data_IF_467526460575
#
_entry.id   IF_467526460575
#
_cell.length_a   1.000
_cell.length_b   1.000
_cell.length_c   1.000
_cell.angle_alpha   90.00
_cell.angle_beta   90.00
_cell.angle_gamma   90.00
#
_symmetry.space_group_name_H-M   'P 1'
#
loop_
_entity.id
_entity.type
_entity.pdbx_description
1 polymer ?
#
# COMPACT_ATOMS: atom_id res chain seq x y z
N UNK A 1 -26.93 -9.56 34.34
CA UNK A 1 -25.59 -10.59 34.54
C UNK A 1 -25.33 -10.85 33.10
N UNK A 2 -24.68 -9.92 32.05
CA UNK A 2 -24.36 -10.21 30.92
C UNK A 2 -22.57 -9.90 30.72
N UNK A 3 -22.54 -11.41 30.22
CA UNK A 3 -20.90 -10.70 29.27
C UNK A 3 -19.40 -11.45 30.05
N UNK A 4 -19.41 -12.45 30.26
CA UNK A 4 -17.81 -12.82 30.79
C UNK A 4 -17.42 -13.86 29.42
N UNK A 5 -17.45 -13.69 28.53
CA UNK A 5 -17.02 -14.90 27.46
C UNK A 5 -15.94 -14.06 26.82
N UNK A 6 -15.40 -13.10 26.90
CA UNK A 6 -14.27 -12.38 26.16
C UNK A 6 -13.69 -11.57 26.14
N UNK A 7 -12.96 -12.03 28.21
CA UNK A 7 -12.11 -11.68 28.62
C UNK A 7 -10.88 -12.14 28.57
N UNK A 8 -9.74 -11.57 28.01
CA UNK A 8 -8.07 -12.20 28.88
C UNK A 8 -8.00 -12.02 29.95
N UNK A 9 -6.55 -12.50 30.53
CA UNK A 9 -5.79 -11.81 31.78
C UNK A 9 -4.49 -12.00 31.24
N UNK A 10 -4.37 -10.35 31.81
CA UNK A 10 -2.56 -10.05 31.49
C UNK A 10 -2.38 -9.53 32.90
N UNK A 11 -1.57 -10.60 33.56
CA UNK A 11 -1.23 -10.77 35.10
C UNK A 11 -2.77 -11.07 36.00
N UNK A 12 -3.00 -10.14 36.97
CA UNK A 12 -4.10 -9.94 37.12
C UNK A 12 -5.49 -8.98 37.09
N UNK A 13 -4.88 -8.03 35.83
CA UNK A 13 -6.06 -7.27 35.19
C UNK A 13 -6.65 -8.25 33.90
N UNK A 14 -7.70 -8.64 34.27
CA UNK A 14 -8.76 -7.99 33.34
C UNK A 14 -8.92 -7.40 32.12
N UNK A 15 -9.07 -7.98 30.91
CA UNK A 15 -8.72 -6.72 29.67
C UNK A 15 -10.19 -7.54 28.78
N UNK A 16 -10.86 -6.54 28.15
CA UNK A 16 -11.38 -7.40 27.00
C UNK A 16 -10.72 -7.76 25.79
N UNK A 17 -10.42 -8.74 25.41
CA UNK A 17 -9.99 -9.27 24.37
C UNK A 17 -9.82 -8.43 22.80
N UNK A 18 -11.24 -8.33 22.63
CA UNK A 18 -11.41 -7.87 21.37
C UNK A 18 -10.64 -6.22 21.64
N UNK A 19 -11.07 -5.28 22.27
CA UNK A 19 -10.40 -4.10 22.74
C UNK A 19 -8.74 -4.15 22.92
N UNK A 20 -8.11 -5.17 23.06
CA UNK A 20 -6.85 -5.40 23.02
C UNK A 20 -6.10 -5.91 21.78
N UNK A 21 -7.07 -6.70 21.42
CA UNK A 21 -6.39 -7.15 20.13
C UNK A 21 -6.61 -6.21 18.65
N UNK A 22 -7.08 -5.05 18.76
CA UNK A 22 -7.12 -4.04 18.24
C UNK A 22 -6.22 -2.47 18.34
N UNK A 23 -6.06 -2.95 20.04
CA UNK A 23 -4.90 -1.74 20.03
C UNK A 23 -3.79 -2.40 19.89
N UNK A 24 -3.28 -4.00 20.11
CA UNK A 24 -1.83 -4.45 19.74
C UNK A 24 -2.18 -4.30 18.22
N UNK A 25 -2.40 -4.44 17.21
CA UNK A 25 -2.57 -4.94 15.91
C UNK A 25 -2.37 -3.17 15.88
N UNK A 26 -3.09 -1.99 15.73
CA UNK A 26 -2.83 -0.92 15.99
C UNK A 26 -1.05 -0.53 16.22
N UNK A 27 -1.29 -0.47 16.59
CA UNK A 27 0.46 -0.58 18.18
C UNK A 27 1.69 -1.30 16.78
N UNK A 28 0.94 -2.55 16.08
CA UNK A 28 2.01 -3.24 15.77
C UNK A 28 1.85 -2.38 14.17
N UNK A 29 0.81 -1.65 13.82
CA UNK A 29 1.10 -0.26 12.59
C UNK A 29 2.17 0.47 12.16
N UNK A 30 2.33 0.91 13.32
CA UNK A 30 3.22 1.86 14.05
C UNK A 30 4.47 1.92 14.25
N UNK A 31 4.77 0.24 13.90
CA UNK A 31 6.32 -0.62 13.72
C UNK A 31 6.63 -1.06 15.18
N UNK A 32 5.95 -1.28 16.28
CA UNK A 32 6.07 -2.22 17.09
C UNK A 32 5.95 -3.53 17.09
N UNK A 33 6.95 -4.24 17.67
CA UNK A 33 6.02 -6.28 17.88
C UNK A 33 5.49 -6.58 17.84
N UNK A 34 4.90 -7.60 18.21
CA UNK A 34 3.37 -8.24 18.80
C UNK A 34 3.63 -7.86 20.38
N UNK A 35 5.06 -8.23 20.69
CA UNK A 35 5.80 -8.76 22.16
C UNK A 35 5.42 -7.14 22.91
N UNK A 36 6.51 -5.96 21.87
CA UNK A 36 6.54 -4.50 22.10
C UNK A 36 5.45 -4.17 22.54
N UNK A 37 4.04 -4.33 21.77
CA UNK A 37 2.92 -3.51 21.90
C UNK A 37 2.17 -4.45 23.38
N UNK A 38 2.51 -5.67 23.57
CA UNK A 38 1.59 -6.07 24.68
C UNK A 38 2.45 -5.65 26.25
N UNK A 39 3.62 -5.54 25.82
CA UNK A 39 4.75 -4.67 27.69
C UNK A 39 4.33 -3.25 27.55
N UNK A 40 4.37 -2.35 26.44
CA UNK A 40 3.75 -1.08 25.89
C UNK A 40 2.17 -1.28 26.87
N UNK A 41 1.22 -1.82 25.74
CA UNK A 41 0.11 -1.94 26.64
C UNK A 41 -0.37 -2.36 28.31
N UNK A 42 0.25 -3.51 28.66
CA UNK A 42 0.73 -3.69 30.15
C UNK A 42 0.61 -2.54 31.30
N UNK A 43 2.02 -2.01 30.37
CA UNK A 43 3.00 -0.57 31.05
C UNK A 43 1.52 0.22 31.29
N UNK A 44 0.75 0.87 30.05
CA UNK A 44 -0.01 1.91 30.00
C UNK A 44 -1.26 2.04 30.11
N UNK A 45 -1.52 0.75 30.87
CA UNK A 45 -2.39 0.28 31.77
C UNK A 45 -2.83 0.04 33.03
N UNK A 46 -1.51 -0.79 33.63
CA UNK A 46 -1.48 -0.89 34.66
C UNK A 46 0.02 0.62 35.66
N UNK A 47 0.57 1.08 35.23
CA UNK A 47 1.81 1.96 35.77
C UNK A 47 2.99 1.19 35.77
N UNK A 48 3.84 1.55 36.52
CA UNK A 48 4.94 1.52 36.97
C UNK A 48 4.98 0.04 37.21
N UNK A 49 5.93 -1.02 36.84
CA UNK A 49 6.16 -2.14 37.32
C UNK A 49 7.69 -2.38 37.09
N UNK A 50 8.35 -3.34 37.80
CA UNK A 50 9.57 -3.99 37.41
C UNK A 50 9.49 -4.85 36.34
N UNK A 51 10.96 -5.36 35.71
CA UNK A 51 11.33 -6.06 34.65
C UNK A 51 10.36 -7.85 35.16
N UNK A 52 10.37 -8.22 36.62
CA UNK A 52 10.29 -9.30 36.79
C UNK A 52 8.59 -9.38 36.83
N UNK A 53 7.75 -8.57 37.36
CA UNK A 53 6.76 -8.67 37.50
C UNK A 53 6.02 -8.28 35.77
N UNK A 54 6.65 -7.61 34.87
CA UNK A 54 5.96 -7.51 33.42
C UNK A 54 6.32 -8.88 32.87
N UNK A 55 7.58 -9.62 32.94
CA UNK A 55 7.84 -10.96 32.30
C UNK A 55 6.72 -11.58 32.64
N UNK A 56 6.11 -11.81 34.01
CA UNK A 56 5.05 -12.95 34.58
C UNK A 56 3.71 -12.10 33.95
N UNK A 57 4.13 -10.94 33.62
CA UNK A 57 2.10 -10.66 33.40
C UNK A 57 1.58 -11.22 31.85
N UNK A 58 3.15 -10.69 30.48
CA UNK A 58 2.78 -10.64 29.64
C UNK A 58 3.43 -12.31 29.05
N UNK A 59 3.47 -13.29 29.90
CA UNK A 59 3.74 -14.29 30.10
C UNK A 59 4.81 -14.60 28.85
N UNK A 60 6.65 -13.67 29.08
CA UNK A 60 7.72 -13.72 28.34
C UNK A 60 8.90 -13.99 29.33
N UNK A 61 9.81 -14.77 28.88
CA UNK A 61 11.11 -14.94 29.30
C UNK A 61 11.88 -13.62 29.91
N UNK A 62 12.32 -13.79 31.26
CA UNK A 62 12.73 -12.53 31.98
C UNK A 62 13.62 -11.81 30.91
N UNK A 63 14.81 -12.24 30.43
CA UNK A 63 16.24 -11.70 29.27
C UNK A 63 15.05 -11.18 28.37
N UNK A 64 14.20 -12.10 27.45
CA UNK A 64 13.70 -10.73 26.76
C UNK A 64 12.80 -9.91 27.07
N UNK A 65 12.41 -9.69 28.03
CA UNK A 65 11.64 -8.80 28.82
C UNK A 65 12.71 -7.76 29.29
N UNK A 66 13.87 -7.96 29.20
CA UNK A 66 14.61 -6.88 29.13
C UNK A 66 14.98 -5.97 27.87
N UNK A 67 15.28 -6.94 26.89
CA UNK A 67 15.66 -6.68 25.46
C UNK A 67 14.31 -5.93 25.04
N UNK A 68 13.06 -6.39 25.52
CA UNK A 68 11.88 -5.31 25.07
C UNK A 68 11.90 -4.18 25.66
N UNK A 69 11.98 -3.99 27.03
CA UNK A 69 11.91 -2.94 27.60
C UNK A 69 13.08 -2.03 26.88
N UNK A 70 14.16 -2.08 26.74
CA UNK A 70 15.67 -1.66 26.12
C UNK A 70 14.81 -0.88 24.75
N UNK A 71 14.52 -2.15 23.69
CA UNK A 71 13.35 -1.59 22.63
C UNK A 71 12.44 -0.23 22.66
N UNK A 72 11.51 -0.34 24.16
CA UNK A 72 10.28 0.48 24.21
C UNK A 72 11.13 2.19 24.62
N UNK A 73 12.52 1.56 25.16
CA UNK A 73 12.92 2.67 25.90
C UNK A 73 13.59 3.68 24.44
N UNK A 74 14.59 2.45 23.77
CA UNK A 74 15.05 3.31 22.32
C UNK A 74 14.50 4.08 21.64
N UNK A 75 12.93 3.47 20.92
CA UNK A 75 11.53 4.22 21.10
C UNK A 75 11.05 5.64 21.87
N UNK A 76 11.83 5.62 22.78
CA UNK A 76 11.54 6.54 24.04
C UNK A 76 9.87 6.57 24.34
N UNK A 77 9.18 5.24 24.22
CA UNK A 77 7.26 4.83 24.48
C UNK A 77 7.74 4.58 26.50
N UNK A 78 8.85 4.33 26.64
CA UNK A 78 8.92 3.41 28.34
C UNK A 78 9.99 4.49 28.69
N UNK A 79 10.21 4.38 30.24
CA UNK A 79 11.01 5.49 30.58
C UNK A 79 11.29 3.91 32.15
N UNK A 80 12.38 4.06 32.58
CA UNK A 80 13.01 3.29 33.33
C UNK A 80 13.14 4.40 34.77
N UNK A 81 12.68 4.19 36.06
CA UNK A 81 12.81 5.04 37.32
C UNK A 81 14.43 5.12 37.73
N UNK A 82 15.46 5.79 37.86
CA UNK A 82 16.27 5.42 39.06
C UNK A 82 16.26 4.86 40.28
N UNK A 83 15.22 4.59 40.67
CA UNK A 83 15.15 3.97 42.28
C UNK A 83 15.29 2.32 42.41
N UNK A 84 15.60 1.86 43.52
CA UNK A 84 15.46 0.49 43.35
C UNK A 84 14.65 0.13 43.77
N UNK A 85 13.76 -1.20 43.50
CA UNK A 85 13.98 -1.77 42.38
C UNK A 85 13.78 -0.81 41.41
N UNK A 86 14.40 -1.20 40.17
CA UNK A 86 14.30 -0.21 39.04
C UNK A 86 12.75 -0.71 38.29
N UNK A 87 12.04 0.49 38.15
CA UNK A 87 10.48 0.16 37.46
C UNK A 87 10.63 0.95 36.24
N UNK A 88 9.64 0.34 34.79
CA UNK A 88 9.65 0.42 33.90
C UNK A 88 8.22 1.48 33.86
N UNK A 89 7.65 2.57 33.23
CA UNK A 89 6.63 3.56 33.04
C UNK A 89 6.37 3.71 31.22
N UNK A 90 5.12 3.14 30.96
CA UNK A 90 4.91 4.02 29.24
C UNK A 90 4.67 5.29 29.55
N UNK A 91 4.91 5.89 28.52
CA UNK A 91 4.27 7.16 28.05
C UNK A 91 2.91 7.19 28.62
N UNK A 92 1.96 7.87 28.22
CA UNK A 92 0.82 8.27 27.48
C UNK A 92 0.59 7.89 26.39
N UNK A 93 -0.72 7.39 26.35
CA UNK A 93 -0.91 6.45 24.67
C UNK A 93 -0.85 7.62 23.86
N UNK A 94 -1.33 8.97 23.76
CA UNK A 94 -1.44 10.07 22.75
C UNK A 94 -0.01 10.51 22.53
N UNK A 95 0.84 10.84 23.93
CA UNK A 95 2.38 11.00 23.69
C UNK A 95 3.02 10.03 22.97
N UNK A 96 3.26 8.95 23.24
CA UNK A 96 3.87 7.57 22.42
C UNK A 96 3.47 7.51 21.15
N UNK A 97 2.09 7.67 20.88
CA UNK A 97 1.68 7.62 19.53
C UNK A 97 2.45 8.78 18.27
N UNK A 98 2.27 10.29 18.76
CA UNK A 98 2.84 11.15 18.26
C UNK A 98 4.72 10.89 18.32
N UNK A 99 5.19 10.46 19.04
CA UNK A 99 6.52 10.32 19.00
C UNK A 99 7.34 8.71 17.96
N UNK A 100 6.14 8.12 17.78
CA UNK A 100 5.95 6.90 17.14
C UNK A 100 5.67 7.50 15.52
N UNK A 101 5.14 8.35 15.48
CA UNK A 101 4.89 9.01 13.60
C UNK A 101 5.94 9.70 13.53
N UNK A 102 6.39 10.90 14.49
CA UNK A 102 7.50 12.04 14.13
C UNK A 102 9.05 11.42 13.93
N UNK A 103 8.86 9.99 14.62
CA UNK A 103 10.39 9.16 14.42
C UNK A 103 10.34 8.53 12.87
N UNK A 104 8.97 8.27 12.73
CA UNK A 104 8.78 7.47 11.24
C UNK A 104 9.37 8.44 10.67
N UNK A 105 8.74 9.52 10.59
CA UNK A 105 8.39 11.15 9.23
C UNK A 105 10.01 11.13 8.88
N UNK A 106 10.79 11.21 10.52
CA UNK A 106 12.09 11.67 10.38
C UNK A 106 13.06 10.83 9.30
N UNK A 107 12.98 9.47 9.56
CA UNK A 107 13.36 8.45 8.60
C UNK A 107 12.92 8.15 7.46
N UNK A 108 11.73 8.96 7.24
CA UNK A 108 11.39 9.02 5.62
C UNK A 108 11.93 9.95 4.79
N UNK A 109 12.01 11.31 5.64
CA UNK A 109 12.71 12.47 5.35
C UNK A 109 14.17 12.28 5.32
N UNK A 110 14.92 11.62 5.67
CA UNK A 110 16.24 11.09 5.40
C UNK A 110 16.40 10.15 4.25
N UNK A 111 15.83 9.54 3.87
CA UNK A 111 15.39 8.32 2.98
C UNK A 111 15.46 9.03 1.83
N UNK A 112 14.67 10.17 1.44
CA UNK A 112 14.26 10.95 0.72
C UNK A 112 15.28 11.99 0.32
N UNK A 113 16.58 12.49 1.55
CA UNK A 113 17.55 13.18 0.91
C UNK A 113 18.77 12.27 0.55
N UNK A 114 18.69 11.02 1.22
CA UNK A 114 19.46 10.26 0.40
C UNK A 114 19.27 9.86 -1.15
N UNK A 115 18.21 9.72 -1.36
CA UNK A 115 18.18 8.90 -2.78
C UNK A 115 18.94 9.75 -3.44
N UNK A 116 18.82 10.56 -4.00
CA UNK A 116 19.41 11.42 -5.17
C UNK A 116 21.33 11.03 -4.64
N UNK A 117 21.97 10.83 -3.84
CA UNK A 117 23.31 11.06 -3.57
C UNK A 117 23.28 9.50 -4.13
N UNK A 118 22.71 8.79 -3.58
CA UNK A 118 22.81 7.33 -3.76
C UNK A 118 22.70 6.81 -5.55
N UNK A 119 21.93 7.52 -5.91
CA UNK A 119 21.62 7.60 -7.66
C UNK A 119 23.02 8.28 -8.12
N UNK A 120 23.46 9.33 -7.64
CA UNK A 120 24.82 10.31 -8.29
C UNK A 120 25.74 8.71 -7.58
N UNK A 121 25.78 8.00 -6.81
CA UNK A 121 26.95 7.11 -6.92
C UNK A 121 26.87 6.08 -7.10
N UNK A 122 25.65 5.61 -7.50
CA UNK A 122 25.57 4.44 -8.70
C UNK A 122 26.02 4.68 -9.80
N UNK A 123 25.32 5.66 -10.72
CA UNK A 123 26.27 6.06 -11.91
C UNK A 123 27.76 6.42 -12.26
N UNK A 124 28.36 6.31 -10.98
CA UNK A 124 29.67 6.04 -11.00
C UNK A 124 30.75 5.02 -11.02
N UNK A 125 29.46 4.07 -10.37
CA UNK A 125 30.10 2.66 -10.83
C UNK A 125 29.86 2.28 -11.83
N UNK A 126 31.06 1.81 -12.45
CA UNK A 126 31.16 1.02 -13.82
C UNK A 126 30.63 0.10 -13.77
N UNK A 127 28.60 0.09 -14.45
CA UNK A 127 28.27 -1.27 -14.63
C UNK A 127 29.01 -2.22 -15.95
N UNK A 128 28.72 -3.83 -15.84
CA UNK A 128 28.58 -4.37 -17.03
C UNK A 128 27.76 -3.57 -18.06
N UNK A 129 28.20 -3.36 -19.33
CA UNK A 129 27.52 -2.48 -20.12
C UNK A 129 26.34 -3.55 -20.18
N UNK A 130 25.27 -3.63 -19.47
CA UNK A 130 23.74 -4.73 -20.70
C UNK A 130 23.90 -4.12 -21.77
N UNK A 131 24.09 -4.76 -22.63
CA UNK A 131 24.02 -4.39 -24.35
C UNK A 131 23.26 -3.27 -24.12
N UNK A 132 23.18 -1.94 -24.69
CA UNK A 132 22.79 -0.67 -25.81
C UNK A 132 21.21 -1.48 -25.72
N UNK A 133 20.10 -1.27 -24.93
CA UNK A 133 18.75 -1.25 -24.87
C UNK A 133 18.82 -1.53 -27.08
N UNK A 134 18.68 -2.13 -27.79
CA UNK A 134 18.21 -2.00 -28.92
C UNK A 134 17.36 -1.45 -29.09
N UNK A 135 16.94 -0.20 -29.39
CA UNK A 135 16.17 0.86 -29.88
C UNK A 135 15.41 -0.12 -30.82
N UNK A 136 14.58 -0.78 -30.85
CA UNK A 136 13.97 -1.31 -32.19
C UNK A 136 13.32 -2.83 -31.72
N UNK A 137 13.29 -3.45 -31.17
CA UNK A 137 13.14 -4.52 -30.60
C UNK A 137 12.48 -4.71 -29.90
N UNK A 138 10.84 -5.70 -30.31
CA UNK A 138 9.82 -5.71 -29.63
C UNK A 138 10.21 -6.29 -27.85
N UNK A 139 10.05 -6.17 -27.09
CA UNK A 139 10.05 -6.34 -25.49
C UNK A 139 9.15 -7.22 -25.09
N UNK A 140 9.14 -8.19 -24.30
CA UNK A 140 7.72 -8.89 -23.17
C UNK A 140 8.50 -8.68 -22.30
N UNK A 141 7.92 -8.21 -21.30
CA UNK A 141 8.67 -8.30 -19.76
C UNK A 141 7.08 -9.13 -19.18
N UNK A 142 7.49 -9.61 -18.17
CA UNK A 142 6.40 -10.73 -17.12
C UNK A 142 6.20 -9.99 -16.01
N UNK A 143 5.65 -9.23 -15.01
CA UNK A 143 6.03 -8.73 -13.90
C UNK A 143 5.09 -9.72 -13.02
N UNK A 144 5.56 -10.03 -11.70
CA UNK A 144 4.90 -10.97 -10.83
C UNK A 144 4.94 -10.06 -9.61
N UNK A 145 4.13 -10.19 -8.77
CA UNK A 145 3.98 -8.97 -7.37
C UNK A 145 3.62 -8.14 -7.79
N UNK A 146 2.33 -7.75 -6.75
CA UNK A 146 1.99 -6.08 -6.55
C UNK A 146 2.86 -5.12 -6.60
N UNK A 147 4.39 -5.41 -6.31
CA UNK A 147 5.43 -4.63 -5.92
C UNK A 147 6.14 -4.32 -7.75
N UNK A 148 6.10 -5.03 -7.72
CA UNK A 148 6.92 -4.88 -9.32
C UNK A 148 5.46 -4.28 -10.25
N UNK A 149 4.43 -4.77 -10.69
CA UNK A 149 3.07 -3.85 -11.12
C UNK A 149 2.46 -3.09 -11.01
N UNK A 150 2.82 -2.59 -9.79
CA UNK A 150 2.58 -0.89 -9.33
C UNK A 150 3.49 -0.20 -9.72
N UNK A 151 4.83 -0.68 -9.41
CA UNK A 151 6.40 -0.23 -9.97
C UNK A 151 6.46 0.56 -11.62
N UNK A 152 5.65 -0.57 -12.18
CA UNK A 152 5.92 -0.31 -13.67
C UNK A 152 4.73 0.44 -14.29
N UNK A 153 3.43 0.39 -13.41
CA UNK A 153 2.34 1.19 -13.53
C UNK A 153 2.51 3.06 -13.53
N UNK A 154 3.16 3.42 -12.15
CA UNK A 154 3.60 4.07 -12.25
C UNK A 154 4.79 5.31 -12.89
N UNK A 155 5.64 3.92 -13.29
CA UNK A 155 6.70 4.64 -14.24
C UNK A 155 5.83 4.46 -15.44
N UNK A 156 4.79 3.92 -16.27
CA UNK A 156 4.25 4.14 -17.48
C UNK A 156 3.31 5.56 -17.01
N UNK A 157 2.77 5.83 -16.12
CA UNK A 157 2.11 7.38 -15.77
C UNK A 157 2.82 8.33 -15.82
N UNK A 158 4.41 8.08 -15.17
CA UNK A 158 4.49 9.92 -14.80
C UNK A 158 5.83 9.69 -16.25
N UNK A 159 6.24 9.00 -17.09
CA UNK A 159 6.66 8.92 -18.05
C UNK A 159 5.76 9.28 -19.78
N UNK A 160 4.55 9.13 -19.15
CA UNK A 160 3.63 9.82 -20.07
C UNK A 160 3.68 10.96 -20.85
N UNK A 161 3.22 11.23 -22.05
CA UNK A 161 3.77 12.35 -22.69
C UNK A 161 2.64 12.97 -23.21
N UNK A 162 1.65 12.23 -23.93
CA UNK A 162 0.26 12.67 -24.58
C UNK A 162 -1.23 12.27 -24.16
N UNK A 163 -0.87 10.81 -23.38
CA UNK A 163 -2.21 9.99 -23.02
C UNK A 163 -1.78 8.72 -22.28
N UNK A 164 -3.02 8.65 -21.34
CA UNK A 164 -3.27 7.70 -20.83
C UNK A 164 -4.31 7.04 -21.01
N UNK A 165 -4.68 5.49 -21.40
CA UNK A 165 -5.75 4.93 -21.56
C UNK A 165 -6.32 3.55 -20.39
N UNK A 166 -6.91 3.34 -20.20
CA UNK A 166 -7.18 2.22 -18.58
C UNK A 166 -8.22 1.90 -18.99
N UNK A 167 -8.52 0.58 -19.53
CA UNK A 167 -9.51 -0.34 -19.47
C UNK A 167 -9.46 -1.15 -17.81
N UNK A 168 -10.06 -1.26 -17.57
CA UNK A 168 -10.36 -2.09 -15.97
C UNK A 168 -11.94 -2.50 -15.58
N UNK A 169 -11.84 -3.76 -14.81
CA UNK A 169 -13.31 -4.14 -13.93
C UNK A 169 -13.67 -3.22 -12.83
N UNK A 170 -14.35 -3.16 -12.15
CA UNK A 170 -14.53 -2.06 -10.90
C UNK A 170 -13.58 -2.42 -9.67
N UNK A 171 -13.38 -3.81 -9.85
CA UNK A 171 -12.51 -4.26 -8.76
C UNK A 171 -10.94 -3.73 -9.22
N UNK A 172 -10.84 -3.80 -10.52
CA UNK A 172 -9.52 -3.43 -10.64
C UNK A 172 -9.03 -1.65 -10.09
N UNK A 173 -9.87 -0.72 -10.75
CA UNK A 173 -10.41 0.52 -10.11
C UNK A 173 -10.07 0.81 -8.97
N UNK A 174 -10.81 0.26 -8.24
CA UNK A 174 -10.95 -0.12 -6.51
C UNK A 174 -9.46 0.06 -5.86
N UNK A 175 -8.33 -1.31 -6.92
CA UNK A 175 -7.53 -1.22 -6.16
C UNK A 175 -6.38 -0.32 -6.78
N UNK A 176 -6.72 0.43 -7.94
CA UNK A 176 -5.81 1.74 -8.37
C UNK A 176 -6.16 2.64 -7.54
N UNK A 177 -7.24 3.38 -7.01
CA UNK A 177 -7.29 4.48 -6.45
C UNK A 177 -6.92 4.00 -4.72
N UNK A 178 -6.65 2.88 -4.09
CA UNK A 178 -6.11 2.33 -3.26
C UNK A 178 -4.69 2.99 -3.22
N UNK A 179 -3.95 2.49 -4.31
CA UNK A 179 -2.46 2.93 -4.42
C UNK A 179 -2.47 3.66 -5.40
N UNK A 180 -3.24 4.96 -5.03
CA UNK A 180 -2.73 6.51 -5.96
C UNK A 180 -2.55 6.45 -7.09
N UNK A 181 -2.84 5.31 -7.82
CA UNK A 181 -2.56 5.99 -9.21
C UNK A 181 -3.68 6.84 -10.31
N UNK A 182 -4.76 7.03 -9.69
CA UNK A 182 -5.67 8.49 -10.21
C UNK A 182 -5.19 9.36 -9.87
N UNK A 183 -4.57 9.53 -8.20
CA UNK A 183 -3.50 10.89 -7.92
C UNK A 183 -2.78 11.07 -9.03
N UNK A 184 -1.82 10.38 -9.24
CA UNK A 184 -0.75 10.48 -9.92
C UNK A 184 -1.04 10.45 -11.63
N UNK A 185 -2.18 10.26 -12.33
CA UNK A 185 -2.67 10.62 -13.29
C UNK A 185 -2.90 12.16 -13.30
N UNK A 186 -4.05 12.75 -12.24
CA UNK A 186 -4.07 13.93 -12.44
C UNK A 186 -2.93 15.04 -12.23
N UNK A 187 -1.87 14.49 -11.34
CA UNK A 187 -0.56 15.23 -10.92
C UNK A 187 0.40 15.51 -12.35
N UNK A 188 0.16 14.12 -13.00
CA UNK A 188 1.18 14.62 -14.09
C UNK A 188 0.95 15.13 -15.56
N UNK A 189 -0.62 15.76 -15.24
CA UNK A 189 -0.98 17.03 -16.26
C UNK A 189 -1.01 16.32 -17.50
N UNK A 190 -1.29 14.99 -17.69
CA UNK A 190 -1.44 13.87 -18.82
C UNK A 190 -2.73 13.78 -19.22
N UNK A 191 -2.80 14.06 -20.73
CA UNK A 191 -4.46 13.43 -20.63
C UNK A 191 -4.88 12.07 -20.50
N UNK A 192 -5.80 11.60 -19.93
CA UNK A 192 -6.22 10.45 -19.82
C UNK A 192 -7.46 9.68 -20.03
N UNK A 193 -8.11 8.94 -20.12
CA UNK A 193 -9.35 8.06 -20.14
C UNK A 193 -9.71 6.92 -19.85
N UNK A 194 -10.60 6.64 -19.11
CA UNK A 194 -11.25 5.96 -18.18
C UNK A 194 -12.11 4.62 -18.38
N UNK A 195 -12.10 3.70 -18.88
CA UNK A 195 -13.12 3.13 -19.11
C UNK A 195 -13.59 1.47 -18.28
N UNK A 196 -14.32 1.65 -17.21
CA UNK A 196 -14.92 0.82 -16.42
C UNK A 196 -16.39 0.65 -15.90
N UNK A 197 -17.16 -0.62 -15.63
CA UNK A 197 -18.02 -0.97 -15.39
C UNK A 197 -18.41 0.35 -13.93
N UNK A 198 -19.69 0.89 -13.22
CA UNK A 198 -19.70 2.21 -12.84
C UNK A 198 -20.64 1.81 -11.78
N UNK A 199 -20.39 1.27 -10.72
CA UNK A 199 -21.82 0.88 -9.67
C UNK A 199 -22.04 2.01 -8.72
N UNK A 200 -23.46 2.12 -7.75
CA UNK A 200 -23.23 2.89 -6.77
C UNK A 200 -22.07 2.70 -5.59
N UNK A 201 -21.42 1.62 -5.54
CA UNK A 201 -19.96 0.77 -4.50
C UNK A 201 -18.85 1.83 -5.27
N UNK A 202 -19.06 1.96 -6.51
CA UNK A 202 -17.35 2.62 -6.82
C UNK A 202 -17.65 3.66 -7.20
N UNK A 203 -18.94 3.93 -7.34
CA UNK A 203 -18.89 5.81 -7.63
C UNK A 203 -17.90 6.98 -7.32
N UNK A 204 -18.14 6.95 -6.21
CA UNK A 204 -17.19 7.79 -4.82
C UNK A 204 -15.58 7.41 -5.32
N UNK A 205 -14.73 6.76 -6.69
CA UNK A 205 -13.69 6.80 -6.72
C UNK A 205 -13.71 8.09 -7.95
N UNK A 206 -14.91 8.30 -8.87
CA UNK A 206 -14.74 9.12 -9.60
C UNK A 206 -15.91 10.53 -9.47
N UNK A 207 -15.92 10.53 -8.21
CA UNK A 207 -16.72 11.73 -7.95
C UNK A 207 -15.85 12.86 -8.43
N UNK A 208 -14.51 13.08 -8.19
CA UNK A 208 -13.94 14.56 -8.28
C UNK A 208 -13.01 14.08 -9.70
N UNK A 209 -13.25 13.15 -10.52
CA UNK A 209 -12.51 13.29 -11.73
C UNK A 209 -13.69 13.81 -12.92
N UNK A 210 -13.24 14.39 -14.16
CA UNK A 210 -13.46 14.93 -14.92
C UNK A 210 -14.43 14.32 -16.00
N UNK A 211 -15.35 14.08 -15.72
CA UNK A 211 -16.60 12.83 -16.47
C UNK A 211 -16.34 13.05 -18.12
N UNK A 212 -15.88 13.87 -18.59
CA UNK A 212 -15.36 13.57 -20.52
C UNK A 212 -14.28 12.90 -20.25
N UNK A 213 -13.75 12.56 -18.89
CA UNK A 213 -12.26 11.31 -18.85
C UNK A 213 -13.10 10.08 -18.64
N UNK A 214 -13.76 9.71 -18.01
CA UNK A 214 -14.44 8.68 -17.63
C UNK A 214 -16.25 8.14 -18.02
N UNK A 215 -15.75 6.96 -18.90
CA UNK A 215 -17.00 6.41 -19.57
C UNK A 215 -17.38 5.12 -18.36
N UNK A 216 -18.79 5.13 -18.48
CA UNK A 216 -19.28 3.48 -17.80
C UNK A 216 -19.18 2.63 -19.18
N UNK A 217 -18.66 1.72 -18.76
CA UNK A 217 -19.34 0.11 -19.46
C UNK A 217 -20.60 -0.35 -19.29
N UNK A 218 -21.16 -1.03 -20.50
CA UNK A 218 -22.54 -1.40 -19.75
C UNK A 218 -21.68 -2.92 -19.48
N UNK A 219 -22.45 -3.83 -17.96
CA UNK A 219 -21.94 -5.61 -17.31
C UNK A 219 -21.47 -6.21 -18.14
N UNK A 220 -21.40 -5.72 -19.46
CA UNK A 220 -20.72 -7.29 -20.39
C UNK A 220 -19.57 -7.55 -20.27
N UNK A 221 -18.69 -6.57 -19.91
CA UNK A 221 -17.29 -7.04 -19.95
C UNK A 221 -16.89 -7.59 -18.82
N UNK A 222 -16.43 -8.79 -19.78
CA UNK A 222 -15.79 -9.66 -18.70
C UNK A 222 -14.51 -9.17 -17.25
N UNK A 223 -14.75 -9.90 -16.62
CA UNK A 223 -13.98 -9.25 -15.24
C UNK A 223 -12.33 -9.43 -15.14
N UNK A 224 -12.02 -10.24 -16.32
CA UNK A 224 -10.66 -10.41 -17.18
C UNK A 224 -10.05 -9.87 -17.97
N UNK A 225 -10.61 -8.46 -18.69
CA UNK A 225 -9.79 -7.57 -19.22
C UNK A 225 -9.44 -6.18 -18.55
N UNK A 226 -8.13 -6.11 -17.97
CA UNK A 226 -7.52 -5.06 -17.61
C UNK A 226 -6.34 -4.58 -18.21
N UNK A 227 -6.05 -3.49 -19.00
CA UNK A 227 -5.00 -3.06 -19.19
C UNK A 227 -4.58 -1.21 -19.29
N UNK A 228 -3.50 -1.09 -19.29
CA UNK A 228 -3.24 0.10 -19.79
C UNK A 228 -2.51 0.59 -20.75
N UNK A 229 -2.81 1.58 -21.62
CA UNK A 229 -1.52 2.32 -23.12
C UNK A 229 -1.03 3.33 -22.82
N UNK A 230 -0.10 3.57 -22.78
CA UNK A 230 1.13 5.05 -22.18
C UNK A 230 1.13 5.39 -24.15
N UNK A 231 0.77 6.87 -24.29
CA UNK A 231 1.01 7.35 -25.62
C UNK A 231 1.44 6.36 -26.71
N UNK A 232 0.80 5.52 -27.10
CA UNK A 232 0.53 3.82 -27.78
C UNK A 232 2.16 3.70 -28.12
N UNK A 233 2.84 3.54 -27.44
CA UNK A 233 4.22 3.24 -27.39
C UNK A 233 4.49 1.95 -26.36
N UNK A 234 3.87 1.85 -25.38
CA UNK A 234 4.11 0.78 -24.03
C UNK A 234 2.05 0.81 -24.15
N UNK A 235 2.40 -1.13 -23.68
CA UNK A 235 1.35 -1.46 -23.21
C UNK A 235 1.28 -2.15 -21.85
N UNK A 236 0.62 -2.45 -20.95
CA UNK A 236 0.36 -3.25 -19.79
C UNK A 236 -0.73 -3.85 -19.68
N UNK A 237 -0.98 -5.30 -19.54
CA UNK A 237 -2.35 -5.97 -19.48
C UNK A 237 -2.04 -7.29 -18.40
N UNK A 238 -2.74 -6.95 -17.62
CA UNK A 238 -2.90 -7.95 -16.66
C UNK A 238 -3.65 -9.52 -17.05
N UNK A 239 -3.12 -10.28 -16.48
CA UNK A 239 -3.41 -11.85 -16.64
C UNK A 239 -3.86 -12.28 -15.27
N UNK A 240 -5.04 -12.64 -15.30
CA UNK A 240 -5.70 -12.95 -14.41
C UNK A 240 -6.00 -14.61 -14.59
N UNK A 241 -5.96 -15.49 -13.06
CA UNK A 241 -5.64 -16.78 -12.88
C UNK A 241 -6.71 -16.91 -12.63
N UNK A 242 -7.32 -18.39 -12.70
CA UNK A 242 -8.51 -18.41 -12.07
C UNK A 242 -8.05 -19.45 -10.80
N UNK A 243 -7.08 -19.73 -10.30
CA UNK A 243 -6.60 -20.39 -9.63
C UNK A 243 -6.34 -19.73 -8.03
N UNK A 244 -6.58 -20.48 -6.93
CA UNK A 244 -6.33 -19.66 -5.77
C UNK A 244 -5.01 -18.64 -5.45
N UNK A 245 -4.22 -18.88 -6.26
CA UNK A 245 -3.42 -17.71 -5.80
C UNK A 245 -3.66 -16.29 -6.64
N UNK A 246 -3.39 -15.68 -5.57
CA UNK A 246 -4.26 -14.22 -5.57
C UNK A 246 -3.03 -13.18 -6.01
N UNK A 247 -1.73 -13.45 -6.33
CA UNK A 247 -1.09 -13.03 -7.13
C UNK A 247 -1.00 -12.18 -7.68
N UNK A 248 -0.93 -11.08 -8.29
CA UNK A 248 -1.08 -10.16 -9.20
C UNK A 248 0.17 -10.22 -10.45
N UNK A 249 -0.25 -10.69 -11.86
CA UNK A 249 0.56 -10.73 -12.83
C UNK A 249 -0.02 -9.92 -13.55
N UNK A 250 1.19 -9.21 -14.57
CA UNK A 250 1.10 -8.66 -15.81
C UNK A 250 1.75 -8.76 -16.55
N UNK A 251 1.90 -8.57 -17.94
CA UNK A 251 3.09 -8.00 -18.95
C UNK A 251 2.92 -6.96 -19.46
N UNK A 252 3.97 -6.20 -19.40
CA UNK A 252 4.64 -5.07 -20.26
C UNK A 252 5.18 -5.42 -21.94
N UNK A 253 4.74 -4.58 -23.27
CA UNK A 253 5.70 -5.03 -23.89
C UNK A 253 5.23 -3.43 -24.51
N UNK A 254 6.41 -3.10 -25.60
CA UNK A 254 6.42 -2.09 -26.76
C UNK A 254 5.86 -2.62 -27.61
N UNK A 255 5.79 -3.84 -28.31
CA UNK A 255 5.21 -4.66 -29.23
C UNK A 255 3.94 -3.45 -30.05
N UNK A 256 3.88 -3.01 -31.15
CA UNK A 256 3.09 -2.46 -31.79
C UNK A 256 1.92 -3.12 -32.68
N UNK A 257 2.18 -4.52 -32.69
CA UNK A 257 0.78 -4.94 -33.04
C UNK A 257 0.50 -5.49 -31.80
N UNK A 258 0.42 -5.62 -30.77
CA UNK A 258 -0.04 -5.77 -29.09
C UNK A 258 -0.47 -4.03 -28.89
N UNK A 259 -0.04 -3.24 -28.96
CA UNK A 259 -0.76 -1.72 -28.74
C UNK A 259 -1.79 -1.12 -29.64
N UNK A 260 -1.63 -1.78 -30.70
CA UNK A 260 -2.68 -1.35 -32.11
C UNK A 260 -3.61 -1.93 -31.83
N UNK A 261 -3.63 -3.50 -31.18
CA UNK A 261 -4.96 -4.60 -31.08
C UNK A 261 -5.48 -3.75 -29.58
N UNK A 262 -5.04 -3.38 -28.47
CA UNK A 262 -5.88 -2.93 -27.59
C UNK A 262 -6.13 -1.85 -27.80
N UNK A 263 -5.68 -0.40 -28.63
CA UNK A 263 -5.83 0.73 -28.75
C UNK A 263 -7.09 0.34 -29.43
N UNK A 264 -7.44 -0.13 -30.68
CA UNK A 264 -8.43 -0.51 -31.39
C UNK A 264 -9.41 -0.88 -30.47
N UNK A 265 -9.56 -1.95 -29.34
CA UNK A 265 -10.64 -2.66 -28.56
C UNK A 265 -10.83 -1.60 -27.79
N UNK A 266 -9.55 -0.92 -26.84
CA UNK A 266 -10.54 0.91 -26.23
C UNK A 266 -11.17 1.27 -26.84
N UNK A 267 -10.69 2.03 -28.04
CA UNK A 267 -11.40 3.25 -29.19
C UNK A 267 -12.92 2.77 -29.89
N UNK A 268 -13.04 1.18 -29.72
CA UNK A 268 -14.38 0.87 -30.36
C UNK A 268 -15.57 0.65 -29.02
N UNK A 269 -14.60 0.68 -27.73
CA UNK A 269 -15.60 0.63 -26.41
C UNK A 269 -15.69 1.44 -25.77
N UNK A 270 -15.08 3.11 -26.03
CA UNK A 270 -15.25 4.41 -26.15
C UNK A 270 -16.07 5.19 -26.85
N UNK A 271 -16.29 4.48 -28.00
CA UNK A 271 -16.83 4.79 -29.01
C UNK A 271 -18.39 4.58 -28.78
N UNK A 272 -18.66 3.42 -28.63
CA UNK A 272 -20.07 2.90 -28.00
C UNK A 272 -20.70 3.27 -26.79
N UNK A 273 -19.67 3.51 -26.06
CA UNK A 273 -20.21 3.88 -24.78
C UNK A 273 -20.93 5.73 -25.19
N UNK A 274 -20.75 6.23 -26.27
CA UNK A 274 -20.78 7.64 -26.27
C UNK A 274 -22.37 7.31 -27.02
N UNK A 275 -22.76 5.84 -27.97
CA UNK A 275 -24.02 5.90 -28.38
C UNK A 275 -25.02 5.77 -27.62
N UNK A 276 -24.93 4.95 -26.72
CA UNK A 276 -25.53 4.18 -25.24
C UNK A 276 -26.14 5.48 -24.72
N UNK A 277 -25.70 6.70 -24.75
CA UNK A 277 -25.67 7.80 -23.85
C UNK A 277 -26.71 8.70 -24.59
N UNK A 278 -26.55 8.54 -25.91
CA UNK A 278 -27.93 9.79 -26.66
C UNK A 278 -28.70 8.71 -26.65
N UNK A 279 -29.05 7.55 -26.28
CA UNK A 279 -29.80 6.94 -26.90
C UNK A 279 -31.10 7.02 -25.61
N UNK A 280 -30.49 7.38 -24.61
CA UNK A 280 -31.59 7.66 -23.01
C UNK A 280 -31.35 9.10 -22.88
N UNK A 281 -31.39 10.13 -23.68
CA UNK A 281 -31.88 11.01 -23.07
C UNK A 281 -32.90 11.71 -24.46
#
# INVERSE_FOLDING_TARGET
MVIIANTMQLGTFPVDKTNYEEIRDALVSFGLTPNQSKVFFYLGKIGAKTASDIAKAVNVPRSETYHLLTALQNKGIVEASFQHPIQFTALPIKKAVNLLISTETERLNKLKKSGPMLEEIWEKIPGATSNEEDEGEEKFKVLQGGNQVNSKIFDMILNAKNECRILGSEKDFMKFYHANFLDALEENNVDYKLLTPISKKSKYIFEDIDKSKVRSLCSTVKENLCFLIKDDDEVLFFIKNEGNNKEMRAIWTNSETIIYSKALLFNNMWTKTESDEADLK
#
